data_IF_646935657292
#
_entry.id   IF_646935657292
#
_cell.length_a   1.000
_cell.length_b   1.000
_cell.length_c   1.000
_cell.angle_alpha   90.00
_cell.angle_beta   90.00
_cell.angle_gamma   90.00
#
_symmetry.space_group_name_H-M   'P 1'
#
loop_
_entity.id
_entity.type
_entity.pdbx_description
1 polymer ?
#
# COMPACT_ATOMS: atom_id res chain seq x y z
N UNK A 1 -0.01 -35.86 4.15
CA UNK A 1 -0.65 -34.78 4.21
C UNK A 1 -0.06 -33.61 2.97
N UNK A 2 -1.09 -33.91 1.88
CA UNK A 2 -1.14 -32.71 1.28
C UNK A 2 -1.76 -31.33 1.97
N UNK A 3 -1.21 -30.52 1.96
CA UNK A 3 -1.25 -28.90 2.57
C UNK A 3 -2.80 -28.69 1.81
N UNK A 4 -3.75 -28.92 2.63
CA UNK A 4 -5.11 -28.20 1.47
C UNK A 4 -4.96 -27.05 1.21
N UNK A 5 -5.07 -26.82 -0.35
CA UNK A 5 -5.09 -25.07 -0.73
C UNK A 5 -5.87 -24.47 0.51
N UNK A 6 -5.66 -23.97 1.09
CA UNK A 6 -5.89 -22.71 2.30
C UNK A 6 -5.93 -21.51 1.70
N UNK A 7 -6.80 -21.15 0.34
CA UNK A 7 -6.57 -19.76 0.63
C UNK A 7 -7.65 -19.52 1.30
N UNK A 8 -6.75 -18.22 2.11
CA UNK A 8 -7.15 -17.48 2.77
C UNK A 8 -8.65 -16.78 2.84
N UNK A 9 -9.51 -17.45 3.77
CA UNK A 9 -11.14 -16.74 3.56
C UNK A 9 -10.85 -15.11 3.72
N UNK A 10 -11.69 -14.55 3.01
CA UNK A 10 -11.96 -12.65 2.79
C UNK A 10 -13.22 -12.82 3.74
N UNK A 11 -12.96 -11.94 4.94
CA UNK A 11 -13.77 -11.99 5.81
C UNK A 11 -14.27 -10.42 5.91
N UNK A 12 -13.51 -9.45 5.33
CA UNK A 12 -14.14 -7.86 5.14
C UNK A 12 -13.38 -7.32 4.31
N UNK A 13 -13.99 -6.39 3.62
CA UNK A 13 -13.35 -6.09 2.16
C UNK A 13 -14.00 -4.72 2.17
N UNK A 14 -12.85 -3.51 2.30
CA UNK A 14 -13.26 -1.96 2.09
C UNK A 14 -12.71 -1.05 0.57
N UNK A 15 -13.38 -0.17 0.53
CA UNK A 15 -12.97 0.48 -0.77
C UNK A 15 -12.15 1.64 -0.21
N UNK A 16 -11.70 2.47 -0.48
CA UNK A 16 -11.20 3.52 0.37
C UNK A 16 -10.80 4.58 -1.03
N UNK A 17 -11.76 5.79 -1.57
CA UNK A 17 -11.33 6.74 -2.42
C UNK A 17 -10.04 7.43 -2.07
N UNK A 18 -8.74 7.99 -2.57
CA UNK A 18 -8.30 8.26 -2.76
C UNK A 18 -7.86 9.70 -3.53
N UNK A 19 -7.13 10.87 -3.53
CA UNK A 19 -7.25 11.99 -4.44
C UNK A 19 -6.74 11.71 -5.84
N UNK A 20 -7.26 11.93 -7.02
CA UNK A 20 -6.93 11.38 -8.45
C UNK A 20 -7.69 10.63 -9.00
N UNK A 21 -9.02 10.19 -8.21
CA UNK A 21 -9.46 8.79 -8.80
C UNK A 21 -8.89 7.83 -8.41
N UNK A 22 -8.75 7.45 -7.78
CA UNK A 22 -7.54 6.27 -6.99
C UNK A 22 -8.35 5.36 -5.75
N UNK A 23 -8.51 3.44 -5.75
CA UNK A 23 -9.00 3.60 -4.48
C UNK A 23 -8.11 2.61 -3.92
N UNK A 24 -7.90 2.62 -2.38
CA UNK A 24 -7.24 1.43 -1.82
C UNK A 24 -8.63 0.90 -1.59
N UNK A 25 -7.74 -0.72 -1.84
CA UNK A 25 -8.81 -1.53 -1.21
C UNK A 25 -7.86 -2.57 -0.06
N UNK A 26 -8.71 -2.68 0.94
CA UNK A 26 -8.30 -3.01 1.94
C UNK A 26 -8.97 -4.48 2.35
N UNK A 27 -8.77 -5.67 2.25
CA UNK A 27 -8.75 -6.96 2.37
C UNK A 27 -8.68 -7.59 3.45
N UNK A 28 -9.70 -8.14 4.63
CA UNK A 28 -9.19 -9.00 5.79
C UNK A 28 -9.24 -10.15 5.53
N UNK A 29 -8.53 -10.71 5.84
CA UNK A 29 -8.60 -12.80 5.87
C UNK A 29 -8.95 -13.18 7.54
N UNK A 30 -9.95 -14.00 7.49
CA UNK A 30 -9.97 -15.10 8.89
C UNK A 30 -8.57 -15.78 9.02
N UNK A 31 -7.44 -15.45 8.77
CA UNK A 31 -6.20 -15.69 9.03
C UNK A 31 -5.41 -14.42 9.82
N UNK A 32 -6.09 -13.42 9.88
CA UNK A 32 -5.56 -12.50 10.40
C UNK A 32 -4.90 -11.53 9.25
N UNK A 33 -4.16 -12.06 8.15
CA UNK A 33 -3.64 -11.66 7.02
C UNK A 33 -4.76 -10.16 6.63
N UNK A 34 -3.89 -9.17 6.12
CA UNK A 34 -4.32 -7.95 5.62
C UNK A 34 -3.51 -7.86 4.34
N UNK A 35 -4.60 -7.53 2.79
CA UNK A 35 -4.41 -7.32 1.87
C UNK A 35 -4.64 -6.01 1.55
N UNK A 36 -3.19 -5.07 1.20
CA UNK A 36 -3.94 -3.70 0.42
C UNK A 36 -3.53 -3.53 -0.79
N UNK A 37 -4.52 -3.16 -1.97
CA UNK A 37 -4.40 -3.22 -2.77
C UNK A 37 -5.06 -1.61 -3.76
N UNK A 38 -3.90 -1.20 -4.07
CA UNK A 38 -4.17 0.64 -4.90
C UNK A 38 -4.39 0.25 -6.37
N UNK A 39 -5.74 0.48 -6.50
CA UNK A 39 -6.43 -0.01 -7.97
C UNK A 39 -6.16 1.69 -8.69
N UNK A 40 -5.59 2.00 -10.22
CA UNK A 40 -5.34 3.02 -10.75
C UNK A 40 -4.59 2.78 -11.98
N UNK A 41 -4.61 2.93 -12.68
CA UNK A 41 -3.98 2.87 -14.05
C UNK A 41 -2.26 3.22 -14.25
N UNK A 42 -1.65 2.99 -13.10
CA UNK A 42 -0.05 3.24 -12.46
C UNK A 42 -0.18 1.93 -11.53
N UNK A 43 1.15 1.30 -11.75
CA UNK A 43 2.08 0.18 -11.00
C UNK A 43 2.54 1.20 -9.58
N UNK A 44 2.01 0.61 -8.49
CA UNK A 44 2.57 1.16 -6.92
C UNK A 44 3.50 -0.25 -6.47
N UNK A 45 4.72 0.74 -6.03
CA UNK A 45 5.79 0.12 -5.19
C UNK A 45 5.92 0.43 -3.94
N UNK A 46 6.44 -1.01 -2.83
CA UNK A 46 6.63 -0.10 -1.68
C UNK A 46 8.19 0.33 -1.54
N UNK A 47 7.44 1.52 -0.90
CA UNK A 47 9.07 2.11 -0.66
C UNK A 47 9.89 2.17 0.85
N UNK A 48 9.00 1.98 1.67
CA UNK A 48 9.67 2.05 3.23
C UNK A 48 8.26 1.00 3.88
N UNK A 49 9.02 0.16 4.69
CA UNK A 49 8.12 -0.48 5.79
C UNK A 49 8.94 -0.31 7.23
N UNK A 50 7.71 0.35 8.11
CA UNK A 50 8.07 0.62 9.38
C UNK A 50 7.33 0.03 10.17
N UNK A 51 8.03 -0.38 11.55
CA UNK A 51 7.41 -0.90 12.72
C UNK A 51 7.27 0.36 13.90
N UNK A 52 6.25 0.56 14.38
CA UNK A 52 6.10 2.05 15.40
C UNK A 52 5.48 1.41 16.67
N UNK A 53 5.34 2.31 17.72
CA UNK A 53 4.65 1.69 18.54
C UNK A 53 3.11 1.31 18.75
N UNK A 54 2.27 0.40 18.56
CA UNK A 54 0.96 0.37 18.41
C UNK A 54 0.49 -0.04 17.13
N UNK A 55 1.67 -0.20 16.13
CA UNK A 55 1.45 -0.49 14.25
C UNK A 55 2.46 -1.04 13.62
N UNK A 56 2.20 -0.82 12.32
CA UNK A 56 3.25 -0.93 11.26
C UNK A 56 2.56 0.16 10.21
N UNK A 57 3.76 1.27 9.96
CA UNK A 57 3.47 1.21 8.41
C UNK A 57 4.10 1.20 7.02
N UNK A 58 3.27 1.13 6.22
CA UNK A 58 3.36 1.12 5.03
C UNK A 58 3.19 1.98 3.85
N UNK A 59 4.70 2.63 3.19
CA UNK A 59 4.83 3.94 2.02
C UNK A 59 4.88 2.77 0.66
N UNK A 60 3.85 3.81 0.26
CA UNK A 60 3.43 2.87 -1.42
C UNK A 60 3.57 4.51 -2.33
N UNK A 61 4.46 4.66 -3.43
CA UNK A 61 4.72 5.47 -4.30
C UNK A 61 3.76 4.47 -5.82
N UNK A 62 3.55 5.59 -6.61
CA UNK A 62 3.21 5.38 -7.97
C UNK A 62 4.61 5.45 -9.09
N UNK A 63 5.16 4.28 -9.32
CA UNK A 63 6.40 3.93 -9.70
C UNK A 63 6.17 2.60 -10.50
N UNK A 64 7.57 2.61 -11.46
CA UNK A 64 7.79 1.40 -12.50
C UNK A 64 8.88 0.65 -11.20
N UNK A 65 8.71 -0.67 -11.06
CA UNK A 65 9.95 -1.41 -10.29
C UNK A 65 11.28 -0.27 -11.21
N UNK A 66 12.26 0.39 -10.28
CA UNK A 66 13.31 1.10 -10.60
C UNK A 66 13.70 2.30 -11.14
N UNK A 67 11.78 2.97 -10.47
CA UNK A 67 11.92 4.77 -11.34
C UNK A 67 12.08 5.84 -10.11
N UNK A 68 12.39 6.73 -10.09
CA UNK A 68 13.09 7.63 -8.83
C UNK A 68 11.39 8.25 -8.51
N UNK A 69 10.19 7.13 -8.22
CA UNK A 69 9.27 7.95 -7.93
C UNK A 69 9.38 8.80 -6.54
N UNK A 70 10.24 7.85 -5.71
CA UNK A 70 10.46 8.18 -4.32
C UNK A 70 11.30 9.44 -4.05
N UNK A 71 12.22 9.52 -4.87
CA UNK A 71 13.31 10.96 -5.25
C UNK A 71 12.13 11.95 -5.53
N UNK A 72 11.19 11.76 -6.85
CA UNK A 72 10.48 12.54 -6.86
C UNK A 72 9.03 13.24 -6.17
N UNK A 73 8.60 12.66 -5.19
CA UNK A 73 7.77 12.86 -4.30
C UNK A 73 8.66 13.30 -3.30
N UNK A 74 9.94 12.98 -2.65
CA UNK A 74 10.89 13.84 -1.56
C UNK A 74 10.94 14.88 -2.41
N UNK A 75 11.64 15.20 -3.31
CA UNK A 75 11.79 16.75 -4.04
C UNK A 75 10.88 17.28 -4.04
N UNK A 76 9.43 17.30 -4.75
CA UNK A 76 8.70 17.79 -5.08
C UNK A 76 7.72 18.47 -3.46
N UNK A 77 7.89 17.44 -2.16
CA UNK A 77 7.40 17.86 -1.11
C UNK A 77 8.10 18.32 -0.31
N UNK A 78 9.55 18.46 -0.48
CA UNK A 78 10.53 19.00 1.30
C UNK A 78 10.60 20.53 0.56
N UNK A 79 10.11 21.15 -0.46
CA UNK A 79 10.29 22.27 -0.94
C UNK A 79 8.95 23.34 0.56
N UNK A 80 8.12 22.10 1.06
CA UNK A 80 7.12 22.63 1.77
C UNK A 80 7.62 23.07 3.59
N UNK A 81 8.87 22.64 4.14
CA UNK A 81 9.44 22.80 5.01
C UNK A 81 10.43 23.57 5.46
N UNK A 82 11.13 24.55 4.10
CA UNK A 82 11.67 25.88 4.30
C UNK A 82 10.86 27.25 3.59
N UNK A 83 9.94 27.57 4.54
CA UNK A 83 9.49 28.65 4.75
C UNK A 83 8.84 29.04 6.28
#
# INVERSE_FOLDING_TARGET
MTAADERPVEIDKRDVPLSGGRTLRVTEFANGAIRLAVHTGSPYVITSLEQIDGGAVLKLSPGREGSNAHRNWIRDHSEDSAS
#
